data_IF_780828779061
#
_entry.id   IF_780828779061
#
_cell.length_a   1.000
_cell.length_b   1.000
_cell.length_c   1.000
_cell.angle_alpha   90.00
_cell.angle_beta   90.00
_cell.angle_gamma   90.00
#
_symmetry.space_group_name_H-M   'P 1'
#
loop_
_entity.id
_entity.type
_entity.pdbx_description
1 polymer ?
#
# COMPACT_ATOMS: atom_id res chain seq x y z
N UNK A 1 -28.08 18.54 -40.69
CA UNK A 1 -28.44 17.36 -40.78
C UNK A 1 -27.20 16.53 -41.26
N UNK A 2 -27.14 14.68 -40.25
CA UNK A 2 -26.21 14.10 -40.43
C UNK A 2 -26.65 13.35 -41.88
N UNK A 3 -25.62 12.86 -42.61
CA UNK A 3 -25.54 12.09 -44.20
C UNK A 3 -24.42 10.85 -43.96
N UNK A 4 -25.27 9.76 -44.01
CA UNK A 4 -23.77 8.84 -44.00
C UNK A 4 -23.94 8.26 -45.90
N UNK A 5 -22.21 8.14 -45.97
CA UNK A 5 -21.79 8.48 -47.15
C UNK A 5 -20.85 6.72 -47.34
N UNK A 6 -21.59 6.00 -47.61
CA UNK A 6 -20.97 4.59 -47.63
C UNK A 6 -20.56 4.40 -49.22
N UNK A 7 -18.84 4.60 -49.37
CA UNK A 7 -18.07 3.66 -50.52
C UNK A 7 -17.57 2.45 -50.32
N UNK A 8 -16.74 1.70 -51.32
CA UNK A 8 -15.60 0.55 -51.31
C UNK A 8 -14.90 0.61 -50.09
N UNK A 9 -14.58 2.18 -49.78
CA UNK A 9 -13.87 2.66 -48.63
C UNK A 9 -14.20 2.15 -47.17
N UNK A 10 -15.24 2.34 -47.25
CA UNK A 10 -15.69 2.67 -45.60
C UNK A 10 -16.61 3.14 -45.73
N UNK A 11 -17.73 3.99 -44.44
CA UNK A 11 -18.95 4.45 -44.39
C UNK A 11 -18.56 5.64 -43.51
N UNK A 12 -18.60 7.11 -44.23
CA UNK A 12 -18.35 8.12 -43.80
C UNK A 12 -19.36 9.09 -43.33
N UNK A 13 -19.08 9.72 -42.04
CA UNK A 13 -20.37 10.54 -41.73
C UNK A 13 -20.36 12.11 -42.11
N UNK A 14 -21.19 12.64 -42.72
CA UNK A 14 -20.72 14.47 -42.79
C UNK A 14 -22.24 14.87 -42.87
N UNK A 15 -21.95 16.40 -41.84
CA UNK A 15 -22.76 16.92 -41.74
C UNK A 15 -23.45 18.29 -42.52
N UNK A 16 -24.52 17.87 -42.94
CA UNK A 16 -25.19 18.97 -43.99
C UNK A 16 -25.78 20.43 -43.24
N UNK A 17 -25.47 21.63 -43.42
CA UNK A 17 -25.72 22.55 -42.69
C UNK A 17 -27.37 22.67 -43.12
N UNK A 18 -27.70 22.57 -44.10
CA UNK A 18 -28.97 22.93 -45.01
C UNK A 18 -30.01 21.63 -44.75
N UNK A 19 -31.09 21.36 -44.52
CA UNK A 19 -31.72 20.70 -45.08
C UNK A 19 -32.30 20.31 -46.17
N UNK A 20 -32.55 21.27 -47.15
CA UNK A 20 -32.37 21.91 -48.46
C UNK A 20 -31.72 21.50 -49.60
N UNK A 21 -30.04 20.86 -49.60
CA UNK A 21 -29.35 20.75 -49.64
C UNK A 21 -29.22 19.78 -51.56
N UNK A 22 -29.05 20.34 -52.42
CA UNK A 22 -28.92 19.76 -53.45
C UNK A 22 -27.80 18.59 -53.71
N UNK A 23 -28.31 17.99 -54.52
CA UNK A 23 -26.98 17.10 -55.05
C UNK A 23 -25.79 17.59 -55.69
N UNK A 24 -25.25 18.44 -55.83
CA UNK A 24 -24.12 19.49 -56.26
C UNK A 24 -23.99 19.93 -54.80
N UNK A 25 -24.41 20.36 -53.92
CA UNK A 25 -24.00 20.47 -52.55
C UNK A 25 -23.54 19.87 -51.89
N UNK A 26 -24.05 18.27 -51.94
CA UNK A 26 -23.67 17.06 -51.00
C UNK A 26 -22.54 16.17 -51.73
N UNK A 27 -21.90 16.91 -53.11
CA UNK A 27 -21.02 16.21 -54.27
C UNK A 27 -19.63 17.44 -53.65
N UNK A 28 -20.25 18.19 -53.25
CA UNK A 28 -19.06 19.47 -53.26
C UNK A 28 -18.38 19.28 -51.68
N UNK A 29 -19.71 19.08 -50.63
CA UNK A 29 -19.15 18.57 -49.34
C UNK A 29 -18.44 17.53 -49.50
N UNK A 30 -18.56 16.58 -50.22
CA UNK A 30 -18.00 14.87 -50.37
C UNK A 30 -16.68 14.85 -50.82
N UNK A 31 -16.24 15.99 -51.79
CA UNK A 31 -14.91 16.47 -52.45
C UNK A 31 -13.99 17.02 -51.42
N UNK A 32 -14.66 18.21 -50.26
CA UNK A 32 -14.19 18.73 -49.29
C UNK A 32 -13.29 18.12 -48.29
N UNK A 33 -14.53 17.10 -47.69
CA UNK A 33 -14.09 16.33 -46.40
C UNK A 33 -13.40 15.24 -46.83
N UNK A 34 -13.72 14.16 -48.23
CA UNK A 34 -12.98 13.08 -48.26
C UNK A 34 -12.34 13.12 -49.68
N UNK A 35 -12.03 14.61 -50.24
CA UNK A 35 -10.80 14.58 -51.34
C UNK A 35 -11.07 14.03 -52.25
N UNK A 36 -12.55 13.49 -52.79
CA UNK A 36 -13.08 12.98 -54.00
C UNK A 36 -13.14 13.99 -54.88
N UNK A 37 -12.70 14.20 -56.28
CA UNK A 37 -13.09 14.88 -57.34
C UNK A 37 -14.53 14.80 -57.36
N UNK A 38 -15.63 15.70 -57.99
CA UNK A 38 -16.84 15.78 -58.01
C UNK A 38 -16.86 14.92 -59.81
N UNK A 39 -15.93 15.01 -60.21
CA UNK A 39 -16.17 14.23 -61.69
C UNK A 39 -15.67 12.86 -61.60
N UNK A 40 -15.68 12.45 -60.56
CA UNK A 40 -14.91 11.02 -60.19
C UNK A 40 -16.16 10.17 -59.54
N UNK A 41 -17.22 10.98 -59.04
CA UNK A 41 -18.28 10.95 -57.83
C UNK A 41 -19.73 10.56 -58.80
N UNK A 42 -20.03 9.29 -58.31
CA UNK A 42 -21.75 8.50 -58.52
C UNK A 42 -22.24 8.48 -57.91
N UNK A 43 -23.38 9.28 -57.45
CA UNK A 43 -23.77 9.12 -56.47
C UNK A 43 -24.94 8.09 -56.34
N UNK A 44 -25.78 7.21 -55.31
CA UNK A 44 -26.96 6.85 -55.65
C UNK A 44 -27.36 6.38 -53.66
N UNK A 45 -29.09 6.54 -54.16
CA UNK A 45 -29.86 5.68 -52.94
C UNK A 45 -29.64 4.15 -53.01
N UNK A 46 -29.20 3.66 -54.07
CA UNK A 46 -29.44 2.26 -53.94
C UNK A 46 -27.91 1.83 -53.87
N UNK A 47 -27.49 0.55 -52.71
CA UNK A 47 -26.75 -0.43 -52.78
C UNK A 47 -25.82 -0.77 -53.47
N UNK A 48 -26.47 -1.17 -54.48
CA UNK A 48 -26.06 -1.87 -55.97
C UNK A 48 -25.12 -1.41 -57.06
N UNK A 49 -24.79 -0.18 -56.31
CA UNK A 49 -23.45 0.90 -57.12
C UNK A 49 -22.23 0.36 -56.76
N UNK A 50 -22.23 -0.34 -55.23
CA UNK A 50 -21.09 -0.86 -54.80
C UNK A 50 -20.62 -2.19 -54.96
N UNK A 51 -21.83 -2.65 -55.82
CA UNK A 51 -21.69 -3.77 -56.51
C UNK A 51 -21.32 -4.05 -57.95
N UNK A 52 -21.55 -2.39 -58.74
CA UNK A 52 -21.19 -2.69 -59.59
C UNK A 52 -19.50 -2.80 -60.71
N UNK A 53 -19.00 -3.85 -61.20
CA UNK A 53 -18.09 -3.93 -61.09
C UNK A 53 -17.35 -3.14 -62.50
N UNK A 54 -18.11 -2.51 -63.59
CA UNK A 54 -17.86 -1.46 -64.77
C UNK A 54 -18.20 0.02 -64.77
N UNK A 55 -17.29 0.82 -65.19
CA UNK A 55 -17.74 1.78 -65.61
C UNK A 55 -19.42 1.90 -66.30
N UNK A 56 -19.35 1.44 -66.87
CA UNK A 56 -20.75 1.31 -68.07
C UNK A 56 -21.79 0.62 -67.26
N UNK A 57 -21.52 -0.44 -65.42
CA UNK A 57 -22.56 -0.69 -64.77
C UNK A 57 -22.98 0.52 -63.88
N UNK A 58 -22.17 1.08 -63.36
CA UNK A 58 -21.86 2.46 -62.54
C UNK A 58 -22.94 3.41 -63.34
N UNK A 59 -22.82 3.81 -65.00
CA UNK A 59 -23.14 4.62 -65.20
C UNK A 59 -24.91 4.59 -65.68
N UNK A 60 -25.42 3.37 -64.79
CA UNK A 60 -27.18 2.68 -64.98
C UNK A 60 -27.30 3.34 -63.79
N UNK A 61 -26.69 3.88 -62.20
CA UNK A 61 -27.14 4.53 -61.53
C UNK A 61 -27.62 6.04 -61.66
N UNK A 62 -28.73 6.15 -62.25
CA UNK A 62 -28.75 8.00 -62.14
C UNK A 62 -30.31 8.35 -61.83
N UNK A 63 -30.35 7.80 -60.22
CA UNK A 63 -31.31 8.48 -59.25
C UNK A 63 -31.10 9.41 -58.43
N UNK A 64 -29.04 9.83 -58.66
CA UNK A 64 -28.90 10.93 -57.99
C UNK A 64 -28.07 11.85 -59.22
N UNK A 65 -28.34 11.77 -60.82
CA UNK A 65 -27.21 12.19 -61.67
C UNK A 65 -27.71 13.97 -61.93
N UNK A 66 -29.06 14.51 -61.51
CA UNK A 66 -29.42 15.78 -61.61
C UNK A 66 -28.64 16.70 -60.27
N UNK A 67 -28.09 17.57 -60.91
CA UNK A 67 -27.16 18.46 -59.97
C UNK A 67 -28.10 19.68 -58.74
N UNK A 68 -29.07 19.85 -59.28
CA UNK A 68 -30.04 20.86 -58.98
C UNK A 68 -31.52 20.16 -57.82
N UNK A 69 -31.50 18.57 -58.12
CA UNK A 69 -32.48 17.59 -57.20
C UNK A 69 -32.49 17.69 -55.93
N UNK A 70 -33.31 18.63 -54.94
CA UNK A 70 -32.85 18.33 -53.41
C UNK A 70 -32.59 17.03 -52.90
N UNK A 71 -31.84 16.39 -51.91
CA UNK A 71 -31.86 15.31 -51.53
C UNK A 71 -32.81 14.79 -50.62
N UNK A 72 -33.56 15.79 -50.12
CA UNK A 72 -34.91 15.33 -49.24
C UNK A 72 -35.74 14.88 -50.66
N UNK A 73 -35.69 15.06 -51.91
CA UNK A 73 -37.24 14.68 -52.56
C UNK A 73 -36.59 12.85 -53.55
N UNK A 74 -35.42 12.54 -52.80
CA UNK A 74 -35.08 11.81 -53.02
C UNK A 74 -35.02 10.30 -51.86
N UNK A 75 -35.75 10.87 -50.69
CA UNK A 75 -36.01 10.28 -49.34
C UNK A 75 -34.64 10.36 -49.00
N UNK A 76 -33.92 11.09 -48.91
CA UNK A 76 -32.64 11.43 -47.76
C UNK A 76 -32.85 12.20 -46.84
N UNK A 77 -33.46 11.66 -45.95
CA UNK A 77 -33.27 12.10 -44.28
C UNK A 77 -31.86 12.00 -43.68
N UNK A 78 -32.62 12.75 -42.24
CA UNK A 78 -31.42 12.84 -41.36
C UNK A 78 -31.09 11.02 -40.84
N UNK A 79 -29.57 11.14 -41.11
CA UNK A 79 -28.90 9.53 -40.94
C UNK A 79 -29.15 8.44 -41.86
N UNK A 80 -29.89 9.05 -43.10
CA UNK A 80 -29.92 8.01 -44.51
C UNK A 80 -28.16 7.78 -44.91
N UNK A 81 -28.72 7.15 -45.67
CA UNK A 81 -27.27 6.31 -45.93
C UNK A 81 -27.15 6.30 -47.47
N UNK A 82 -26.36 7.18 -48.09
CA UNK A 82 -26.14 7.42 -49.54
C UNK A 82 -24.69 6.77 -50.09
N UNK A 83 -24.82 6.07 -51.38
CA UNK A 83 -23.73 5.33 -51.43
C UNK A 83 -22.61 5.87 -52.60
N UNK A 84 -21.61 5.67 -52.86
CA UNK A 84 -20.71 6.49 -53.64
C UNK A 84 -19.62 5.55 -54.09
N UNK A 85 -19.86 5.61 -55.59
CA UNK A 85 -18.68 5.07 -56.44
C UNK A 85 -17.96 6.16 -57.04
N UNK A 86 -16.65 5.89 -56.62
CA UNK A 86 -15.60 6.60 -57.23
C UNK A 86 -14.53 5.93 -57.38
N UNK A 87 -13.27 5.94 -58.36
CA UNK A 87 -12.02 5.87 -59.30
C UNK A 87 -10.82 6.62 -58.49
N UNK A 88 -10.89 7.10 -57.94
CA UNK A 88 -9.97 7.95 -56.58
C UNK A 88 -9.20 6.68 -55.66
N UNK A 89 -7.88 6.60 -56.03
CA UNK A 89 -7.35 5.98 -55.23
C UNK A 89 -6.81 7.07 -53.56
N UNK A 90 -7.71 6.87 -52.56
CA UNK A 90 -7.82 7.64 -51.13
C UNK A 90 -6.91 6.88 -50.37
N UNK A 91 -5.79 7.40 -49.35
CA UNK A 91 -5.51 6.84 -47.87
C UNK A 91 -6.42 7.08 -47.23
N UNK A 92 -7.02 6.04 -46.75
CA UNK A 92 -8.52 6.27 -45.76
C UNK A 92 -7.19 6.18 -44.60
N UNK A 93 -7.80 7.30 -43.57
CA UNK A 93 -7.47 7.06 -42.03
C UNK A 93 -8.11 5.65 -41.67
N UNK A 94 -7.34 4.93 -40.60
CA UNK A 94 -8.06 3.78 -40.41
C UNK A 94 -8.83 4.20 -39.45
N UNK A 95 -9.99 2.98 -38.91
CA UNK A 95 -10.96 3.92 -37.53
C UNK A 95 -9.56 4.36 -36.64
N UNK A 96 -9.86 5.45 -35.71
CA UNK A 96 -9.43 6.24 -34.62
C UNK A 96 -9.66 4.74 -33.76
N UNK A 97 -9.57 3.91 -33.13
CA UNK A 97 -9.12 2.55 -32.25
C UNK A 97 -9.15 3.67 -30.22
N UNK A 98 -10.26 3.84 -30.56
CA UNK A 98 -10.03 4.26 -28.72
C UNK A 98 -10.32 2.51 -28.12
N UNK A 99 -9.30 2.23 -27.54
CA UNK A 99 -9.43 0.98 -27.11
C UNK A 99 -10.15 0.87 -26.42
N UNK A 100 -11.78 0.16 -26.01
CA UNK A 100 -11.79 -0.46 -24.69
C UNK A 100 -12.47 -1.96 -25.56
N UNK A 101 -11.79 -2.28 -24.20
CA UNK A 101 -11.33 -4.08 -23.59
C UNK A 101 -10.30 -4.78 -24.59
N UNK A 102 -9.12 -4.76 -24.02
CA UNK A 102 -8.56 -6.24 -24.27
C UNK A 102 -8.50 -7.19 -25.46
N UNK A 103 -8.49 -6.99 -26.77
CA UNK A 103 -8.45 -7.96 -27.90
C UNK A 103 -7.46 -7.22 -29.19
N UNK A 104 -6.24 -8.29 -28.27
CA UNK A 104 -5.01 -8.09 -29.70
C UNK A 104 -3.76 -7.07 -29.36
N UNK A 105 -3.63 -6.79 -28.25
CA UNK A 105 -2.30 -5.80 -28.08
C UNK A 105 -1.52 -7.48 -27.80
N UNK A 106 -0.27 -7.03 -28.30
CA UNK A 106 0.70 -8.27 -28.50
C UNK A 106 1.25 -7.61 -27.35
N UNK A 107 0.98 -9.47 -26.14
CA UNK A 107 1.45 -9.34 -25.15
C UNK A 107 2.75 -9.32 -24.73
N UNK A 108 3.06 -8.03 -23.91
CA UNK A 108 4.60 -7.82 -23.78
C UNK A 108 4.88 -8.58 -22.71
N UNK A 109 6.39 -9.25 -22.22
CA UNK A 109 6.39 -9.97 -20.94
C UNK A 109 5.94 -8.95 -19.90
N UNK A 110 5.81 -7.92 -19.65
CA UNK A 110 5.59 -7.23 -18.72
C UNK A 110 3.61 -6.98 -18.76
N UNK A 111 2.89 -7.14 -19.52
CA UNK A 111 1.69 -7.55 -19.94
C UNK A 111 1.45 -8.51 -18.96
N UNK A 112 2.28 -9.91 -19.23
CA UNK A 112 1.62 -10.88 -18.48
C UNK A 112 2.32 -11.22 -17.34
N UNK A 113 3.70 -10.77 -16.75
CA UNK A 113 3.58 -10.22 -15.71
C UNK A 113 2.69 -10.22 -14.84
N UNK A 114 2.32 -8.60 -15.19
CA UNK A 114 1.18 -7.99 -14.71
C UNK A 114 0.12 -8.76 -14.78
N UNK A 115 -0.47 -9.79 -15.50
CA UNK A 115 -1.39 -10.37 -15.36
C UNK A 115 -1.51 -12.05 -14.38
N UNK A 116 -0.41 -11.99 -13.82
CA UNK A 116 0.32 -12.98 -12.73
C UNK A 116 -0.13 -11.96 -11.37
N UNK A 117 0.25 -10.84 -11.59
CA UNK A 117 0.45 -9.80 -9.92
C UNK A 117 -0.74 -9.54 -9.85
N UNK A 118 -2.01 -9.86 -9.12
CA UNK A 118 -3.08 -9.64 -9.16
C UNK A 118 -3.35 -9.29 -7.56
N UNK A 119 -3.51 -7.77 -7.42
CA UNK A 119 -3.67 -7.71 -6.18
C UNK A 119 -5.19 -7.33 -5.31
N UNK A 120 -5.55 -8.39 -4.55
CA UNK A 120 -6.66 -8.60 -3.69
C UNK A 120 -6.57 -8.49 -2.53
N UNK A 121 -8.13 -7.68 -1.45
CA UNK A 121 -7.88 -7.92 -0.19
C UNK A 121 -8.11 -9.10 0.33
N UNK A 122 -6.84 -9.30 1.18
CA UNK A 122 -6.85 -10.60 2.09
C UNK A 122 -7.86 -10.35 3.64
N UNK A 123 -8.72 -11.23 3.44
CA UNK A 123 -9.79 -11.05 4.37
C UNK A 123 -9.63 -11.86 6.00
N UNK A 124 -8.61 -12.53 5.71
CA UNK A 124 -8.32 -13.74 7.35
C UNK A 124 -6.95 -13.45 7.11
N UNK A 125 -5.97 -12.55 8.45
CA UNK A 125 -5.01 -12.64 8.87
C UNK A 125 -4.48 -14.19 9.31
N UNK A 126 -3.34 -14.50 9.21
CA UNK A 126 -2.65 -15.17 10.29
C UNK A 126 -2.58 -15.58 11.64
N UNK A 127 -2.40 -14.09 11.58
CA UNK A 127 -2.32 -14.14 13.09
C UNK A 127 -3.71 -13.73 14.19
N UNK A 128 -4.06 -14.31 14.44
CA UNK A 128 -5.77 -15.19 15.31
C UNK A 128 -6.23 -13.29 15.88
N UNK A 129 -4.75 -12.82 16.86
CA UNK A 129 -5.19 -11.68 17.99
C UNK A 129 -3.68 -11.61 18.44
N UNK A 130 -3.76 -10.28 18.59
CA UNK A 130 -2.43 -9.56 19.11
C UNK A 130 -3.24 -9.69 20.37
N UNK A 131 -2.38 -9.84 21.61
CA UNK A 131 -2.29 -9.20 23.08
C UNK A 131 -1.05 -8.48 23.47
N UNK A 132 -1.27 -7.41 24.26
CA UNK A 132 -0.43 -6.15 24.56
C UNK A 132 -0.71 -6.80 26.35
N UNK A 133 0.58 -7.25 26.78
CA UNK A 133 0.98 -6.23 28.40
C UNK A 133 0.78 -4.99 28.69
N UNK A 134 -0.47 -4.72 29.74
CA UNK A 134 -0.95 -3.53 30.43
C UNK A 134 0.02 -2.29 30.23
N UNK A 135 1.61 -2.86 31.18
CA UNK A 135 2.45 -1.93 31.82
C UNK A 135 3.15 -1.29 30.36
N UNK A 136 3.61 -2.58 29.71
CA UNK A 136 5.01 -2.04 28.80
C UNK A 136 3.59 -1.32 27.54
N UNK A 137 2.45 -1.51 27.45
CA UNK A 137 1.44 -0.43 26.40
C UNK A 137 1.29 0.64 26.44
N UNK A 138 1.03 0.79 28.13
CA UNK A 138 1.16 1.87 29.35
C UNK A 138 2.63 2.38 29.30
N UNK A 139 3.45 2.13 29.06
CA UNK A 139 4.75 3.00 29.15
C UNK A 139 5.22 3.45 27.97
N UNK A 140 4.79 2.70 26.94
CA UNK A 140 4.86 3.22 25.18
C UNK A 140 4.02 4.27 25.27
N UNK A 141 2.40 4.22 25.45
CA UNK A 141 1.56 5.10 24.92
C UNK A 141 1.93 6.11 25.68
N UNK A 142 2.10 5.96 26.82
CA UNK A 142 2.54 7.40 27.97
C UNK A 142 3.60 8.07 27.88
N UNK A 143 4.67 7.53 27.34
CA UNK A 143 5.91 8.54 26.46
C UNK A 143 5.60 9.21 25.44
N UNK A 144 4.49 8.52 24.14
CA UNK A 144 4.39 9.19 23.03
C UNK A 144 3.45 10.50 23.26
N UNK A 145 2.63 10.27 24.71
CA UNK A 145 1.51 11.53 24.64
C UNK A 145 1.74 12.69 25.38
N UNK A 146 2.23 12.17 26.90
CA UNK A 146 3.03 12.93 27.39
C UNK A 146 4.10 13.75 27.17
N UNK A 147 5.27 13.37 26.11
CA UNK A 147 6.57 13.32 26.04
C UNK A 147 6.61 14.44 24.55
N UNK A 148 6.57 13.51 23.81
CA UNK A 148 6.32 13.65 22.23
C UNK A 148 4.83 13.98 21.87
N UNK A 149 3.70 14.47 22.38
CA UNK A 149 2.48 15.35 22.85
C UNK A 149 1.91 14.80 21.08
N UNK A 150 2.28 13.11 20.45
CA UNK A 150 2.10 12.63 19.18
C UNK A 150 2.47 13.57 17.84
N UNK A 151 3.41 14.83 18.06
CA UNK A 151 4.18 15.44 17.15
C UNK A 151 5.24 14.65 16.33
N UNK A 152 5.41 14.22 17.17
CA UNK A 152 6.91 13.08 15.86
C UNK A 152 6.48 11.43 16.08
N UNK A 153 6.58 10.95 14.81
CA UNK A 153 6.47 9.63 14.57
C UNK A 153 8.14 8.62 16.15
N UNK A 154 6.90 7.38 16.51
CA UNK A 154 8.43 6.74 17.61
C UNK A 154 7.15 5.03 17.07
N UNK A 155 8.59 4.25 17.06
CA UNK A 155 8.36 3.05 16.78
C UNK A 155 9.09 1.95 17.89
N UNK A 156 8.90 0.73 18.27
CA UNK A 156 9.34 -0.24 18.51
C UNK A 156 9.77 -2.25 17.99
N UNK A 157 10.04 -3.15 18.18
CA UNK A 157 9.99 -3.61 18.29
C UNK A 157 9.02 -4.80 19.31
N UNK A 158 8.14 -5.02 18.72
CA UNK A 158 7.38 -5.96 19.84
C UNK A 158 8.09 -7.40 20.33
N UNK A 159 8.23 -8.03 21.33
CA UNK A 159 8.47 -9.19 21.94
C UNK A 159 7.64 -9.53 22.62
N UNK A 160 7.77 -11.16 22.30
CA UNK A 160 6.74 -12.29 23.26
C UNK A 160 6.55 -13.44 22.58
N UNK A 161 5.40 -14.41 22.48
CA UNK A 161 5.20 -15.45 21.97
C UNK A 161 4.00 -15.60 21.16
N UNK A 162 4.08 -16.22 20.46
CA UNK A 162 2.85 -16.65 19.25
C UNK A 162 2.61 -18.40 19.78
N UNK A 163 1.31 -18.43 19.97
CA UNK A 163 0.70 -19.80 20.17
C UNK A 163 0.50 -20.17 18.89
N UNK A 164 -0.09 -22.24 19.11
CA UNK A 164 -0.01 -22.92 18.00
C UNK A 164 -1.29 -22.61 17.22
N UNK A 165 -2.21 -21.49 18.02
CA UNK A 165 -3.55 -20.94 17.24
C UNK A 165 -3.11 -19.86 16.42
N UNK A 166 -1.99 -19.48 16.24
CA UNK A 166 -1.45 -17.74 15.47
C UNK A 166 -1.71 -17.33 16.47
N UNK A 167 -2.27 -16.98 18.30
CA UNK A 167 -2.75 -16.04 18.54
C UNK A 167 -1.38 -15.15 18.94
N UNK A 168 -0.97 -14.31 19.30
CA UNK A 168 0.66 -13.29 18.98
C UNK A 168 0.33 -12.64 20.54
N UNK A 169 0.99 -13.04 21.52
CA UNK A 169 1.04 -12.51 22.58
C UNK A 169 2.90 -11.58 22.76
N UNK A 170 2.06 -9.86 22.97
CA UNK A 170 3.53 -9.13 23.52
C UNK A 170 3.75 -8.70 25.04
N UNK A 171 4.66 -8.91 25.13
CA UNK A 171 4.98 -9.10 26.78
C UNK A 171 5.94 -7.72 27.24
N UNK A 172 7.11 -7.18 26.10
CA UNK A 172 7.55 -5.29 25.91
C UNK A 172 7.49 -5.25 24.92
N UNK A 173 8.30 -4.16 24.76
CA UNK A 173 8.75 -3.24 23.30
C UNK A 173 10.10 -3.04 23.22
N UNK A 174 10.95 -2.88 22.68
CA UNK A 174 12.21 -2.71 22.51
C UNK A 174 11.90 -1.74 21.77
N UNK A 175 12.78 -0.11 22.03
CA UNK A 175 12.56 0.93 20.98
C UNK A 175 14.26 1.13 20.32
N UNK A 176 14.31 0.81 19.40
CA UNK A 176 15.78 0.80 18.90
C UNK A 176 16.00 2.87 18.60
N UNK A 177 17.68 2.86 18.68
CA UNK A 177 17.78 4.20 18.48
C UNK A 177 17.04 4.57 17.29
N UNK A 178 15.99 5.88 17.09
CA UNK A 178 14.83 6.46 15.84
C UNK A 178 15.48 7.52 15.61
N UNK A 179 15.08 8.18 14.69
CA UNK A 179 14.52 9.37 14.60
C UNK A 179 13.23 9.61 13.72
N UNK A 180 12.20 9.81 14.55
CA UNK A 180 11.05 10.53 13.77
C UNK A 180 10.83 11.58 13.67
N UNK A 181 10.05 12.10 12.29
CA UNK A 181 9.59 13.54 11.85
C UNK A 181 7.77 13.29 11.53
N UNK A 182 7.41 14.41 11.29
CA UNK A 182 5.61 14.23 11.22
C UNK A 182 5.24 13.06 10.21
N UNK A 183 6.09 12.90 9.18
CA UNK A 183 5.78 12.20 8.28
C UNK A 183 6.20 10.94 8.03
N UNK A 184 7.58 10.94 8.86
CA UNK A 184 8.35 9.28 8.81
C UNK A 184 8.74 9.00 10.05
N UNK A 185 9.60 7.84 10.03
CA UNK A 185 10.02 7.04 11.42
C UNK A 185 11.52 6.37 10.67
N UNK A 186 12.59 6.75 11.08
CA UNK A 186 13.59 6.39 10.59
C UNK A 186 14.68 5.39 11.81
N UNK A 187 14.39 4.35 11.47
CA UNK A 187 15.10 3.32 12.49
C UNK A 187 16.45 3.33 11.95
N UNK A 188 17.65 3.55 13.29
CA UNK A 188 19.01 3.56 13.18
C UNK A 188 19.62 2.37 13.81
N UNK A 189 18.87 1.08 13.26
CA UNK A 189 19.35 -0.13 13.63
C UNK A 189 20.59 -0.37 14.00
N UNK A 190 20.76 -0.49 15.52
CA UNK A 190 21.86 -1.18 15.73
C UNK A 190 22.10 -2.70 15.96
N UNK A 191 23.02 -3.44 15.08
CA UNK A 191 23.12 -4.88 15.33
C UNK A 191 23.76 -5.48 16.64
N UNK A 192 24.57 -4.87 17.14
CA UNK A 192 24.94 -5.57 18.46
C UNK A 192 24.04 -5.27 19.43
N UNK A 193 23.48 -4.19 19.62
CA UNK A 193 22.65 -4.07 20.55
C UNK A 193 21.42 -5.00 20.06
N UNK A 194 20.76 -5.02 19.74
CA UNK A 194 19.19 -6.05 18.98
C UNK A 194 19.73 -7.57 18.97
N UNK A 195 21.12 -7.78 19.03
CA UNK A 195 21.90 -9.29 19.35
C UNK A 195 21.84 -9.24 20.59
N UNK A 196 21.69 -7.92 21.61
CA UNK A 196 21.71 -8.58 22.55
C UNK A 196 20.35 -8.43 23.14
N UNK A 197 19.14 -7.92 22.70
CA UNK A 197 18.00 -8.14 22.81
C UNK A 197 17.14 -8.88 22.85
N UNK A 198 18.23 -10.14 21.35
CA UNK A 198 17.34 -11.38 21.15
C UNK A 198 17.75 -12.58 21.69
N UNK A 199 18.94 -12.01 22.58
CA UNK A 199 19.65 -12.83 23.37
C UNK A 199 18.74 -13.41 24.13
N UNK A 200 18.60 -11.69 24.92
CA UNK A 200 17.44 -11.74 26.54
C UNK A 200 16.21 -12.36 26.19
N UNK A 201 15.46 -12.15 24.69
CA UNK A 201 14.52 -12.44 24.40
C UNK A 201 14.49 -13.92 24.45
N UNK A 202 15.49 -14.60 24.15
CA UNK A 202 15.68 -15.96 23.79
C UNK A 202 15.41 -17.13 24.70
N UNK A 203 16.38 -16.38 25.68
CA UNK A 203 16.12 -16.63 27.64
C UNK A 203 15.03 -16.54 28.25
N UNK A 204 14.20 -15.36 27.62
CA UNK A 204 12.87 -15.34 28.32
C UNK A 204 11.99 -16.43 27.92
N UNK A 205 12.33 -16.97 26.81
CA UNK A 205 11.29 -18.15 26.01
C UNK A 205 10.44 -17.21 24.56
N UNK A 206 10.95 -16.01 24.88
CA UNK A 206 10.44 -15.03 23.98
C UNK A 206 11.30 -14.97 22.08
N UNK A 207 10.16 -14.11 21.38
CA UNK A 207 10.77 -13.78 20.49
C UNK A 207 10.54 -12.61 19.65
N UNK A 208 10.93 -11.79 18.67
CA UNK A 208 10.42 -10.87 17.96
C UNK A 208 9.24 -11.07 17.33
N UNK A 209 8.40 -10.81 17.48
CA UNK A 209 6.70 -10.94 17.13
C UNK A 209 5.94 -9.84 16.16
N UNK A 210 6.48 -8.69 16.21
CA UNK A 210 5.63 -7.58 15.56
C UNK A 210 6.45 -6.04 15.60
N UNK A 211 6.03 -5.16 14.60
CA UNK A 211 6.21 -3.60 15.09
C UNK A 211 5.47 -2.80 15.14
N UNK A 212 5.52 -2.04 16.08
CA UNK A 212 4.59 -0.74 17.11
C UNK A 212 5.12 0.25 16.17
N UNK A 213 4.43 0.96 15.96
CA UNK A 213 4.97 3.17 15.64
C UNK A 213 3.45 4.03 16.03
N UNK A 214 4.13 4.92 16.17
CA UNK A 214 2.82 5.93 16.20
C UNK A 214 2.43 6.77 15.69
N UNK A 215 1.09 7.08 15.01
CA UNK A 215 0.56 8.24 14.28
C UNK A 215 0.55 9.43 14.72
N UNK A 216 0.91 10.49 13.81
CA UNK A 216 1.06 11.69 14.62
C UNK A 216 0.00 12.70 14.21
N UNK A 217 -0.27 13.51 15.45
CA UNK A 217 -2.17 14.58 15.28
C UNK A 217 -2.19 14.89 13.60
N UNK A 218 -0.84 15.24 12.99
CA UNK A 218 -1.97 15.91 11.72
C UNK A 218 -1.94 15.13 10.70
N UNK A 219 -1.64 13.86 10.93
CA UNK A 219 -1.59 12.65 10.16
C UNK A 219 -3.81 11.70 10.37
N UNK A 220 -3.72 12.18 11.54
CA UNK A 220 -5.42 11.69 12.17
C UNK A 220 -6.37 12.56 11.59
N UNK A 221 -6.12 13.41 10.96
CA UNK A 221 -6.69 14.34 10.23
C UNK A 221 -6.73 14.04 8.87
N UNK A 222 -6.55 13.31 8.12
CA UNK A 222 -6.18 12.64 7.03
C UNK A 222 -7.35 11.48 6.54
N UNK A 223 -7.37 10.85 5.33
CA UNK A 223 -8.36 9.89 4.93
C UNK A 223 -7.71 8.67 4.30
N UNK A 224 -6.91 7.73 5.07
CA UNK A 224 -6.06 6.80 5.25
C UNK A 224 -5.63 6.04 6.58
N UNK A 225 -5.63 4.55 6.57
CA UNK A 225 -5.42 4.03 7.70
C UNK A 225 -3.65 4.05 8.08
N UNK A 226 -3.25 3.57 7.00
CA UNK A 226 -1.13 3.98 6.88
C UNK A 226 -1.23 4.35 5.41
N UNK A 227 0.10 5.22 5.63
CA UNK A 227 0.99 5.86 4.06
C UNK A 227 1.67 5.24 3.58
N UNK A 228 2.10 5.44 2.29
CA UNK A 228 2.83 4.28 1.50
C UNK A 228 4.51 4.16 2.45
N UNK A 229 4.50 5.24 2.84
CA UNK A 229 5.92 5.36 3.59
C UNK A 229 6.03 3.80 5.13
N UNK A 230 4.43 4.26 5.29
CA UNK A 230 4.22 3.13 6.35
C UNK A 230 4.23 1.59 6.35
N UNK A 231 3.26 1.66 5.14
CA UNK A 231 3.37 0.50 4.14
C UNK A 231 4.09 -0.33 3.78
N UNK A 232 5.66 0.34 3.37
CA UNK A 232 6.80 0.01 3.18
C UNK A 232 8.22 -0.67 4.35
N UNK A 233 7.51 0.50 5.23
CA UNK A 233 8.54 -0.04 6.44
C UNK A 233 7.87 -1.31 6.85
N UNK A 234 6.69 -1.15 7.35
CA UNK A 234 5.65 -2.48 7.92
C UNK A 234 5.99 -3.71 7.01
N UNK A 235 5.90 -3.59 5.24
CA UNK A 235 6.09 -4.92 4.17
C UNK A 235 7.45 -5.46 4.68
N UNK A 236 8.83 -4.21 4.81
CA UNK A 236 10.08 -4.75 5.04
C UNK A 236 10.31 -5.14 6.48
N UNK A 237 9.96 -5.24 7.35
CA UNK A 237 9.82 -5.51 8.97
C UNK A 237 9.20 -6.88 8.62
N UNK A 238 7.80 -7.26 8.35
CA UNK A 238 7.37 -8.48 7.97
C UNK A 238 8.20 -8.87 6.93
N UNK A 239 8.57 -8.90 6.12
CA UNK A 239 9.00 -9.67 4.94
C UNK A 239 10.60 -10.36 5.72
N UNK A 240 11.03 -9.19 6.38
CA UNK A 240 12.55 -9.90 7.40
C UNK A 240 12.28 -10.83 8.29
N UNK A 241 11.43 -10.82 9.03
CA UNK A 241 11.25 -11.25 10.10
C UNK A 241 10.99 -13.10 9.52
N UNK A 242 10.27 -13.32 8.98
CA UNK A 242 9.80 -14.70 8.18
C UNK A 242 9.07 -15.39 8.74
N UNK A 243 8.42 -14.25 9.86
CA UNK A 243 7.21 -14.87 10.62
C UNK A 243 5.81 -14.78 10.27
N UNK A 244 5.19 -15.88 10.19
CA UNK A 244 4.01 -15.77 9.54
C UNK A 244 2.95 -15.04 10.29
N UNK A 245 3.11 -14.93 11.87
CA UNK A 245 2.24 -14.50 12.53
C UNK A 245 2.27 -12.74 12.94
N UNK A 246 3.24 -12.29 12.45
CA UNK A 246 3.69 -10.98 12.47
C UNK A 246 2.91 -9.73 12.59
N UNK A 247 2.61 -8.76 13.37
CA UNK A 247 2.08 -7.79 13.78
C UNK A 247 2.74 -6.41 13.32
N UNK A 248 1.71 -5.81 12.74
CA UNK A 248 1.90 -4.42 12.86
C UNK A 248 0.84 -3.19 13.73
N UNK A 249 1.68 -2.93 14.55
CA UNK A 249 0.72 -2.05 15.49
C UNK A 249 0.64 -0.58 15.46
N UNK A 250 -0.73 0.58 15.24
CA UNK A 250 -0.38 1.92 15.37
C UNK A 250 -0.68 2.38 16.59
N UNK A 251 -0.44 3.19 17.53
CA UNK A 251 -0.72 4.46 18.17
C UNK A 251 -0.93 5.45 17.79
N UNK A 252 -2.06 6.01 17.67
CA UNK A 252 -2.60 6.98 17.54
C UNK A 252 -3.65 7.79 18.25
N UNK A 253 -3.68 9.49 18.58
CA UNK A 253 -4.45 10.02 19.07
C UNK A 253 -5.97 10.30 18.96
N UNK A 254 -7.24 9.79 19.23
CA UNK A 254 -8.39 9.69 18.79
C UNK A 254 -9.09 11.12 19.20
N UNK A 255 -9.96 11.73 19.00
CA UNK A 255 -10.64 12.66 19.91
C UNK A 255 -11.77 11.96 19.87
N UNK A 256 -12.60 12.59 21.09
CA UNK A 256 -14.11 11.44 21.62
C UNK A 256 -15.00 12.62 21.20
N UNK A 257 -16.11 12.43 21.45
CA UNK A 257 -17.46 13.20 21.23
C UNK A 257 -17.56 14.11 22.48
N UNK A 258 -16.73 14.16 23.29
CA UNK A 258 -17.03 14.90 24.70
C UNK A 258 -15.88 16.24 24.57
N UNK A 259 -14.97 15.83 23.05
CA UNK A 259 -13.44 16.76 23.23
C UNK A 259 -12.54 16.50 24.06
N UNK A 260 -12.85 15.40 24.85
CA UNK A 260 -11.34 14.26 25.48
C UNK A 260 -10.52 13.94 24.20
N UNK A 261 -9.08 13.47 24.57
CA UNK A 261 -8.36 12.68 23.36
C UNK A 261 -8.04 11.59 24.40
N UNK A 262 -8.28 10.43 23.72
CA UNK A 262 -7.81 8.94 23.94
C UNK A 262 -6.85 8.18 23.13
N UNK A 263 -5.77 7.54 24.00
CA UNK A 263 -4.83 6.91 23.12
C UNK A 263 -5.50 6.21 22.45
N UNK A 264 -5.81 5.58 21.12
CA UNK A 264 -6.03 3.92 20.40
C UNK A 264 -5.23 2.92 19.79
N UNK A 265 -5.17 2.28 20.27
CA UNK A 265 -4.27 1.14 19.12
C UNK A 265 -5.11 0.45 18.24
N UNK A 266 -4.41 0.07 17.21
CA UNK A 266 -5.30 -1.14 15.64
C UNK A 266 -4.28 -1.62 15.57
N UNK A 267 -4.10 -2.31 15.14
CA UNK A 267 -3.44 -3.76 14.67
C UNK A 267 -3.84 -4.74 13.60
N UNK A 268 -2.48 -4.33 12.53
CA UNK A 268 -2.92 -5.00 11.42
C UNK A 268 -1.58 -6.36 11.00
N UNK A 269 -1.81 -6.69 9.98
CA UNK A 269 -0.93 -7.87 9.28
C UNK A 269 -1.13 -7.53 8.05
N UNK A 270 0.45 -6.93 7.58
CA UNK A 270 0.83 -6.56 6.18
C UNK A 270 0.07 -8.32 5.31
N UNK A 271 -0.83 -7.99 4.07
CA UNK A 271 -1.08 -8.95 3.27
C UNK A 271 -0.08 -10.09 2.75
N UNK A 272 -0.07 -10.79 2.34
CA UNK A 272 0.86 -11.98 1.29
C UNK A 272 1.04 -11.28 0.29
N UNK A 273 0.44 -10.99 -0.19
CA UNK A 273 0.45 -10.04 -1.47
C UNK A 273 1.12 -8.43 -1.18
N UNK A 274 1.03 -7.93 -0.15
CA UNK A 274 2.06 -6.93 0.15
C UNK A 274 3.27 -7.55 0.41
N UNK A 275 3.37 -8.41 1.44
CA UNK A 275 4.86 -8.87 1.59
C UNK A 275 5.69 -9.65 -0.02
N UNK A 276 4.41 -10.13 -0.56
CA UNK A 276 5.30 -10.66 -1.48
C UNK A 276 5.91 -9.90 -2.23
N UNK A 277 5.20 -8.24 -3.13
CA UNK A 277 5.58 -7.57 -4.01
C UNK A 277 6.61 -6.46 -3.34
N UNK A 278 6.94 -6.29 -1.94
CA UNK A 278 8.16 -5.85 -1.40
C UNK A 278 9.11 -6.45 -1.51
N UNK A 279 9.29 -8.22 -1.48
CA UNK A 279 10.16 -8.98 -1.77
C UNK A 279 10.56 -9.04 -3.08
N UNK A 280 9.52 -9.11 -4.26
CA UNK A 280 9.68 -8.72 -5.40
C UNK A 280 10.48 -7.52 -5.97
N UNK A 281 10.94 -6.73 -5.28
CA UNK A 281 10.99 -5.71 -5.23
C UNK A 281 9.96 -4.63 -6.23
N UNK A 282 8.70 -5.13 -6.43
CA UNK A 282 8.00 -4.45 -6.93
C UNK A 282 7.31 -2.71 -6.71
N UNK A 283 7.57 -2.19 -5.27
CA UNK A 283 7.03 -1.19 -4.82
C UNK A 283 8.80 -0.27 -5.64
N UNK A 284 7.63 1.06 -5.79
CA UNK A 284 8.38 2.16 -6.11
C UNK A 284 8.95 2.36 -4.63
N UNK A 285 10.18 2.82 -4.38
CA UNK A 285 10.35 3.25 -2.76
C UNK A 285 10.86 4.47 -2.61
N UNK A 286 11.16 5.49 -3.87
CA UNK A 286 11.94 6.86 -4.17
C UNK A 286 10.19 7.31 -4.56
N UNK A 287 9.56 7.93 -2.90
CA UNK A 287 8.29 8.21 -3.25
C UNK A 287 8.68 10.11 -3.01
N UNK A 288 8.61 10.58 -4.11
CA UNK A 288 8.43 12.57 -4.17
C UNK A 288 7.61 12.60 -3.44
N UNK A 289 7.50 13.72 -2.84
CA UNK A 289 6.68 14.55 -1.56
C UNK A 289 5.08 14.52 -2.68
N UNK A 290 4.72 14.20 -3.54
CA UNK A 290 3.83 14.97 -4.64
C UNK A 290 2.74 13.51 -4.50
N UNK A 291 3.33 12.43 -3.72
CA UNK A 291 2.73 11.61 -4.56
C UNK A 291 1.31 11.42 -3.30
N UNK A 292 0.30 10.80 -3.59
CA UNK A 292 -0.85 10.97 -2.85
C UNK A 292 -0.25 9.66 -1.29
N UNK A 293 -0.07 10.41 -0.18
CA UNK A 293 0.18 9.41 1.03
C UNK A 293 -0.75 8.00 0.79
N UNK A 294 -2.05 7.91 0.42
CA UNK A 294 -3.06 6.76 0.40
C UNK A 294 -3.15 6.30 -0.63
N UNK A 295 -1.26 5.81 -1.50
CA UNK A 295 -1.56 5.21 -2.60
C UNK A 295 0.56 4.63 -2.68
N UNK A 296 -0.01 3.41 -2.60
CA UNK A 296 1.53 2.88 -3.06
C UNK A 296 1.51 2.69 -4.18
N UNK A 297 3.07 3.37 -4.94
CA UNK A 297 3.21 3.11 -6.44
C UNK A 297 4.04 1.77 -6.92
N UNK A 298 3.76 1.01 -7.92
CA UNK A 298 4.35 0.15 -8.00
C UNK A 298 5.60 0.28 -9.50
N UNK A 299 6.67 -0.26 -9.72
CA UNK A 299 7.24 0.18 -11.20
C UNK A 299 6.73 -0.91 -12.10
N UNK A 300 6.02 -1.79 -12.24
CA UNK A 300 4.83 -2.43 -13.19
C UNK A 300 3.29 -2.55 -12.96
N UNK A 301 2.57 -2.54 -13.85
CA UNK A 301 1.08 -2.43 -13.71
C UNK A 301 0.85 -4.22 -13.24
N UNK A 302 0.01 -3.60 -12.20
CA UNK A 302 -0.53 -4.64 -11.16
C UNK A 302 -2.01 -4.85 -11.72
N UNK A 303 -3.18 -5.91 -11.46
CA UNK A 303 -4.31 -6.35 -11.82
C UNK A 303 -4.87 -5.70 -10.48
N UNK A 304 -5.72 -4.44 -10.20
CA UNK A 304 -6.40 -4.12 -8.91
C UNK A 304 -7.81 -3.99 -9.38
N UNK A 305 -8.74 -5.43 -9.06
CA UNK A 305 -10.42 -5.85 -9.62
C UNK A 305 -9.86 -6.03 -11.03
N UNK A 306 -10.52 -5.12 -11.96
CA UNK A 306 -10.67 -5.57 -13.39
C UNK A 306 -9.43 -4.12 -14.17
N UNK A 307 -8.80 -3.65 -13.17
CA UNK A 307 -7.99 -2.01 -14.01
C UNK A 307 -6.79 -2.86 -13.77
N UNK A 308 -5.76 -2.44 -14.73
CA UNK A 308 -4.49 -2.43 -14.54
C UNK A 308 -4.07 -1.11 -14.21
N UNK A 309 -3.19 -1.00 -13.17
CA UNK A 309 -3.22 0.22 -12.45
C UNK A 309 -1.86 -0.35 -11.83
N UNK A 310 -1.04 1.47 -11.75
CA UNK A 310 0.51 1.24 -10.94
C UNK A 310 0.32 1.95 -9.71
N UNK A 311 -0.78 2.36 -9.11
CA UNK A 311 -1.28 3.26 -7.89
C UNK A 311 -2.14 1.89 -7.45
N UNK A 312 -2.17 1.63 -6.50
CA UNK A 312 -2.77 0.64 -5.14
C UNK A 312 -3.14 1.34 -4.10
N UNK A 313 -4.18 1.45 -3.81
CA UNK A 313 -4.52 1.60 -2.16
C UNK A 313 -4.15 1.18 -1.38
N UNK A 314 -3.63 1.56 -0.48
CA UNK A 314 -2.65 0.75 1.22
C UNK A 314 -3.59 -0.19 1.45
N UNK A 315 -5.11 0.10 1.70
CA UNK A 315 -6.11 -0.64 2.54
C UNK A 315 -6.14 -1.79 2.05
N UNK A 316 -5.61 -2.18 0.68
CA UNK A 316 -5.50 -3.51 0.10
C UNK A 316 -4.86 -4.44 0.56
N UNK A 317 -3.35 -3.59 1.57
CA UNK A 317 -2.47 -4.33 1.99
C UNK A 317 -2.58 -4.31 3.86
N UNK A 318 -3.70 -3.88 4.25
CA UNK A 318 -4.01 -3.97 5.95
C UNK A 318 -4.70 -5.22 5.90
N UNK A 319 -4.27 -6.48 6.88
CA UNK A 319 -5.59 -7.16 6.95
C UNK A 319 -5.82 -7.10 8.80
N UNK A 320 -6.94 -6.73 9.41
CA UNK A 320 -7.20 -6.27 10.30
C UNK A 320 -7.05 -7.19 11.45
N UNK A 321 -6.30 -7.27 12.93
CA UNK A 321 -5.76 -8.07 14.00
C UNK A 321 -6.67 -7.57 15.03
N UNK A 322 -7.23 -8.60 15.91
CA UNK A 322 -7.68 -8.64 16.82
C UNK A 322 -7.22 -8.29 18.04
N UNK A 323 -7.20 -7.04 18.71
CA UNK A 323 -6.48 -6.89 19.70
C UNK A 323 -7.26 -7.62 21.05
N UNK A 324 -6.54 -7.63 21.93
CA UNK A 324 -6.45 -7.85 23.65
C UNK A 324 -5.40 -7.54 24.52
N UNK A 325 -5.43 -7.86 26.02
CA UNK A 325 -4.96 -7.26 26.16
C UNK A 325 -4.54 -8.52 27.64
N UNK A 326 -3.33 -8.47 28.69
CA UNK A 326 -2.81 -9.20 29.52
C UNK A 326 -2.12 -8.56 30.26
N UNK A 327 -1.36 -9.36 31.85
CA UNK A 327 -0.74 -8.77 32.47
C UNK A 327 0.50 -10.24 32.21
N UNK A 328 1.90 -9.63 32.09
CA UNK A 328 2.65 -10.43 31.67
C UNK A 328 4.08 -10.79 33.12
N UNK A 329 4.78 -11.24 32.30
CA UNK A 329 5.66 -11.72 33.74
C UNK A 329 6.97 -10.89 34.14
N UNK A 330 6.63 -10.03 33.39
CA UNK A 330 8.10 -8.66 33.49
C UNK A 330 7.61 -7.58 34.06
N UNK A 331 8.27 -7.17 34.99
CA UNK A 331 7.56 -5.50 34.89
C UNK A 331 8.35 -4.50 34.21
N UNK A 332 7.53 -3.35 33.58
CA UNK A 332 7.62 -2.50 33.00
C UNK A 332 8.14 -0.99 33.70
N UNK A 333 8.95 -1.23 34.95
CA UNK A 333 8.83 0.05 35.39
C UNK A 333 10.46 0.89 35.73
N UNK A 334 11.63 -0.05 34.98
CA UNK A 334 12.58 0.92 34.46
C UNK A 334 12.79 1.58 33.24
N UNK A 335 13.41 2.68 33.49
CA UNK A 335 13.77 3.52 32.26
C UNK A 335 14.10 2.83 31.08
N UNK A 336 12.99 3.01 30.14
CA UNK A 336 13.54 2.66 28.82
C UNK A 336 14.37 3.11 27.93
N UNK A 337 15.53 2.72 27.24
CA UNK A 337 16.76 2.77 26.23
C UNK A 337 16.34 3.69 25.29
N UNK A 338 16.82 4.50 24.18
CA UNK A 338 17.05 5.17 23.30
C UNK A 338 15.57 6.61 23.67
N UNK A 339 15.54 7.37 24.63
CA UNK A 339 14.49 8.15 24.55
C UNK A 339 15.39 9.35 25.17
N UNK A 340 14.53 10.47 25.33
CA UNK A 340 15.32 11.66 25.33
C UNK A 340 16.12 11.60 26.78
N UNK A 341 15.25 11.07 27.88
CA UNK A 341 15.90 11.00 29.43
C UNK A 341 17.57 9.70 28.67
N UNK A 342 18.23 10.02 29.41
CA UNK A 342 19.26 8.57 29.39
C UNK A 342 19.21 7.58 30.16
N UNK A 343 19.01 6.25 29.97
CA UNK A 343 19.19 5.28 31.49
C UNK A 343 20.51 5.35 31.96
N UNK A 344 20.76 5.59 33.36
CA UNK A 344 21.87 6.00 34.32
C UNK A 344 21.88 5.16 34.98
N UNK A 345 23.39 4.45 35.50
CA UNK A 345 23.13 3.73 36.51
C UNK A 345 23.04 4.34 37.83
N UNK A 346 22.34 5.03 38.11
CA UNK A 346 21.70 5.38 39.55
C UNK A 346 19.98 4.82 39.34
N UNK A 347 19.71 5.05 38.02
CA UNK A 347 18.61 4.13 37.98
C UNK A 347 18.29 2.98 37.96
N UNK A 348 19.53 1.99 38.05
CA UNK A 348 19.30 0.46 38.51
C UNK A 348 19.39 0.94 40.26
N UNK A 349 20.32 1.66 40.72
CA UNK A 349 20.32 1.92 41.77
C UNK A 349 18.84 1.99 42.95
N UNK A 350 17.99 2.96 42.38
CA UNK A 350 17.04 3.56 42.61
C UNK A 350 16.27 2.51 42.25
N UNK A 351 16.44 1.82 41.40
CA UNK A 351 15.29 0.52 41.00
C UNK A 351 15.39 -0.75 41.95
N UNK A 352 16.69 -1.27 42.27
CA UNK A 352 16.98 -2.01 43.87
C UNK A 352 16.69 -1.64 44.53
N UNK A 353 16.71 -0.43 44.85
CA UNK A 353 16.23 0.22 46.51
C UNK A 353 14.57 0.29 46.63
N UNK A 354 13.85 0.40 45.37
CA UNK A 354 12.76 0.41 45.45
C UNK A 354 12.17 -1.36 45.87
N UNK A 355 12.84 -2.30 45.30
CA UNK A 355 11.82 -3.36 45.25
C UNK A 355 13.24 -4.39 45.77
N UNK A 356 14.11 -3.54 46.68
CA UNK A 356 14.39 -4.62 47.92
C UNK A 356 14.08 -5.73 48.49
N UNK A 357 12.52 -5.10 48.84
CA UNK A 357 11.38 -6.17 49.51
C UNK A 357 11.24 -7.95 49.02
N UNK A 358 11.93 -8.09 48.07
CA UNK A 358 11.30 -8.64 46.58
C UNK A 358 12.26 -10.02 46.86
N UNK A 359 12.05 -11.31 46.22
CA UNK A 359 13.21 -11.73 45.92
C UNK A 359 13.97 -11.08 44.66
N UNK A 360 15.20 -11.85 44.70
CA UNK A 360 16.58 -10.72 43.87
C UNK A 360 15.75 -11.12 42.38
N UNK A 361 15.61 -12.43 41.83
CA UNK A 361 14.70 -12.47 40.33
C UNK A 361 13.66 -11.64 40.09
N UNK A 362 12.80 -11.38 41.35
CA UNK A 362 11.65 -10.34 40.98
C UNK A 362 11.97 -8.77 40.74
N UNK A 363 13.29 -8.22 41.48
CA UNK A 363 14.01 -6.91 41.26
C UNK A 363 14.71 -6.65 39.83
N UNK A 364 15.40 -8.17 39.40
CA UNK A 364 15.70 -7.60 37.90
C UNK A 364 14.53 -8.56 36.77
N UNK A 365 13.20 -8.58 37.10
CA UNK A 365 12.51 -8.92 35.94
C UNK A 365 11.76 -8.17 35.66
N UNK A 366 12.66 -7.58 34.96
CA UNK A 366 12.07 -6.15 33.84
C UNK A 366 13.33 -6.10 32.86
N UNK A 367 12.58 -6.57 31.32
CA UNK A 367 13.20 -6.08 30.01
C UNK A 367 14.53 -5.18 30.08
N UNK A 368 13.90 -3.50 30.60
CA UNK A 368 15.04 -2.90 30.16
C UNK A 368 15.96 -2.60 31.02
N UNK A 369 15.81 -3.25 32.03
CA UNK A 369 17.04 -3.62 33.35
C UNK A 369 17.74 -4.44 32.72
N UNK A 370 17.56 -6.32 32.15
CA UNK A 370 18.35 -6.92 31.77
C UNK A 370 19.14 -6.35 30.41
N UNK A 371 18.79 -5.66 29.91
CA UNK A 371 19.20 -4.86 28.50
C UNK A 371 20.42 -3.88 28.90
N UNK A 372 20.24 -3.33 30.15
CA UNK A 372 20.90 -2.42 31.00
C UNK A 372 22.60 -2.95 31.35
N UNK A 373 22.09 -4.29 31.94
CA UNK A 373 22.73 -5.20 32.60
C UNK A 373 24.01 -6.16 31.48
N UNK A 374 22.88 -6.87 30.29
CA UNK A 374 23.58 -6.99 29.56
C UNK A 374 24.87 -6.42 28.73
N UNK A 375 24.96 -4.66 29.08
CA UNK A 375 25.88 -4.53 28.74
C UNK A 375 27.38 -4.65 29.04
N UNK A 376 27.40 -5.29 30.29
CA UNK A 376 28.16 -5.74 31.35
C UNK A 376 28.73 -7.03 31.60
N UNK A 377 28.14 -7.67 30.41
CA UNK A 377 27.96 -9.41 30.72
C UNK A 377 28.16 -9.75 29.30
N UNK A 378 28.84 -11.19 29.21
CA UNK A 378 29.27 -12.17 28.64
C UNK A 378 27.82 -12.29 27.78
N UNK A 379 27.40 -12.21 26.17
CA UNK A 379 26.27 -12.83 25.78
C UNK A 379 25.90 -14.02 25.52
N UNK A 380 26.86 -14.92 25.86
CA UNK A 380 26.80 -16.16 25.27
C UNK A 380 26.20 -17.02 26.37
N UNK A 381 26.41 -16.75 27.36
CA UNK A 381 27.19 -17.36 28.86
C UNK A 381 26.36 -16.52 30.15
N UNK A 382 26.57 -15.41 30.19
CA UNK A 382 26.00 -14.37 31.55
C UNK A 382 24.00 -14.23 31.10
N UNK A 383 24.36 -13.43 29.76
CA UNK A 383 22.73 -12.85 29.82
C UNK A 383 21.70 -13.99 29.65
N UNK A 384 22.01 -15.08 28.45
CA UNK A 384 21.04 -16.49 28.55
C UNK A 384 20.99 -16.62 29.93
N UNK A 385 22.16 -16.98 31.29
CA UNK A 385 21.89 -17.51 32.05
C UNK A 385 20.92 -16.61 33.08
N UNK A 386 20.41 -15.46 33.15
CA UNK A 386 19.78 -14.39 33.83
C UNK A 386 19.04 -14.20 33.38
N UNK A 387 18.64 -14.42 31.91
CA UNK A 387 17.31 -14.38 31.37
C UNK A 387 16.77 -15.58 31.48
N UNK A 388 17.27 -17.09 31.29
CA UNK A 388 16.28 -18.27 32.41
C UNK A 388 16.29 -17.89 33.61
N UNK A 389 16.75 -17.64 34.99
CA UNK A 389 16.74 -17.19 36.04
C UNK A 389 15.32 -16.50 36.33
N UNK A 390 15.19 -15.58 34.78
CA UNK A 390 13.79 -14.53 35.13
C UNK A 390 12.60 -15.39 34.71
N UNK A 391 13.00 -16.60 33.50
CA UNK A 391 11.62 -17.13 32.96
C UNK A 391 11.18 -18.22 33.69
N UNK A 392 12.29 -18.91 34.67
CA UNK A 392 11.67 -19.68 35.72
C UNK A 392 11.43 -19.10 37.27
N UNK A 393 11.66 -17.76 36.96
CA UNK A 393 11.59 -17.25 38.28
C UNK A 393 12.49 -17.90 39.52
N UNK A 394 13.33 -19.00 39.13
CA UNK A 394 14.71 -19.82 40.30
C UNK A 394 15.58 -18.28 40.66
N UNK A 395 16.45 -18.87 41.73
CA UNK A 395 16.97 -18.33 42.59
C UNK A 395 18.29 -17.60 41.34
N UNK A 396 18.57 -16.54 41.70
CA UNK A 396 19.64 -15.62 40.69
C UNK A 396 20.80 -15.75 41.78
N UNK A 397 22.06 -16.94 40.71
CA UNK A 397 23.64 -17.13 41.50
C UNK A 397 23.99 -16.16 41.99
N UNK A 398 24.68 -16.48 43.75
CA UNK A 398 25.04 -15.23 44.42
C UNK A 398 25.85 -14.18 43.69
N UNK A 399 26.68 -14.90 42.89
CA UNK A 399 27.76 -14.22 41.82
C UNK A 399 27.23 -12.84 41.29
N UNK A 400 26.20 -13.01 40.31
CA UNK A 400 25.87 -12.42 39.36
C UNK A 400 24.88 -11.18 40.71
N UNK A 401 24.18 -11.34 41.83
CA UNK A 401 23.68 -10.74 43.05
C UNK A 401 24.59 -9.48 43.37
N UNK A 402 26.05 -9.64 43.67
CA UNK A 402 26.97 -9.31 43.86
C UNK A 402 27.21 -8.39 43.03
N UNK A 403 27.54 -8.85 41.92
CA UNK A 403 27.99 -8.43 40.22
C UNK A 403 27.41 -7.02 39.71
N UNK A 404 25.53 -7.34 40.19
CA UNK A 404 24.53 -6.72 39.71
C UNK A 404 24.64 -4.95 40.84
N UNK A 405 24.89 -5.60 42.60
CA UNK A 405 24.74 -4.72 43.49
C UNK A 405 25.78 -4.01 43.40
N UNK A 406 27.11 -4.33 42.91
CA UNK A 406 28.04 -3.45 42.55
C UNK A 406 28.24 -2.62 41.69
N UNK A 407 27.90 -3.28 40.19
CA UNK A 407 27.54 -2.07 39.74
C UNK A 407 26.45 -1.09 40.11
N UNK A 408 25.69 -1.43 40.35
CA UNK A 408 24.50 -0.31 41.02
C UNK A 408 24.85 1.09 42.26
N UNK A 409 25.75 0.10 42.63
CA UNK A 409 26.67 0.86 44.09
C UNK A 409 27.99 1.76 43.49
N UNK A 410 28.44 1.81 42.03
CA UNK A 410 29.31 2.09 41.77
C UNK A 410 29.24 3.73 41.42
N UNK A 411 28.26 4.30 41.63
CA UNK A 411 27.42 5.20 41.05
C UNK A 411 26.77 6.62 42.01
#
# INVERSE_FOLDING_TARGET
MLIRIRSRDGLERLTLDNPHATISQLKTLIQQHLHIPISSQTLSTNQNLLLAKTPSDIARFTDMSDPQTPIAALGVTHGSIVYLAHDTQRTVSGPTFSPAGSFGRRMTMDDLIAKQMRVTRQETPHCESVSFDRDAANAFQHYVNETLVFAVKRGGFMYGTVADDGAVRVDFIYEPPQQGTEENLILMRDTDEERLVDAIAMGLGMRRVGFIFTQTISQNKKDYTMSNSEVLQAAELHGESGLKEWVTAVVKLTVNEDDGADVHFEAFQMSDMCVRLFKEGWFETDIGEEVDPKLSRMKKDVVVGVKDTREVDNDFFLVLVKILDHQGPLSSTFPIENRITQVTMRALKNHLDRAKNLPFVKRISDFHLLLLLSRFLDINSDVPALAECVQTQSAVPEGYQLLIESLASAC
#
